data_IF_565533008826
#
_entry.id   IF_565533008826
#
_cell.length_a   1.000
_cell.length_b   1.000
_cell.length_c   1.000
_cell.angle_alpha   90.00
_cell.angle_beta   90.00
_cell.angle_gamma   90.00
#
_symmetry.space_group_name_H-M   'P 1'
#
loop_
_entity.id
_entity.type
_entity.pdbx_description
1 polymer ?
#
# COMPACT_ATOMS: atom_id res chain seq x y z
N UNK A 1 -12.54 38.01 -51.07
CA UNK A 1 -11.70 38.75 -50.61
C UNK A 1 -10.46 37.19 -49.84
N UNK A 2 -9.47 37.91 -50.63
CA UNK A 2 -8.39 36.48 -50.45
C UNK A 2 -7.16 38.21 -49.36
N UNK A 3 -7.30 37.08 -48.46
CA UNK A 3 -6.47 37.63 -46.78
C UNK A 3 -5.12 37.34 -47.39
N UNK A 4 -4.46 38.54 -47.41
CA UNK A 4 -2.38 38.35 -47.99
C UNK A 4 -2.21 37.16 -47.08
N UNK A 5 -1.34 36.06 -47.44
CA UNK A 5 -0.50 35.23 -46.49
C UNK A 5 0.29 35.86 -45.51
N UNK A 6 0.76 37.04 -45.48
CA UNK A 6 0.77 37.99 -44.23
C UNK A 6 0.49 38.47 -43.37
N UNK A 7 -0.99 38.97 -43.47
CA UNK A 7 -1.83 38.95 -42.53
C UNK A 7 -2.53 37.51 -42.05
N UNK A 8 -2.77 36.35 -42.44
CA UNK A 8 -2.84 35.38 -41.76
C UNK A 8 -1.74 35.06 -40.86
N UNK A 9 -0.52 34.95 -41.12
CA UNK A 9 0.69 34.38 -40.51
C UNK A 9 0.76 35.55 -38.91
N UNK A 10 0.26 36.78 -39.26
CA UNK A 10 -0.10 37.41 -37.85
C UNK A 10 -1.14 37.63 -37.32
N UNK A 11 -2.25 37.12 -37.48
CA UNK A 11 -3.21 36.29 -37.09
C UNK A 11 -3.16 35.31 -36.71
N UNK A 12 -2.83 34.75 -37.14
CA UNK A 12 -2.52 32.79 -36.12
C UNK A 12 -1.39 33.53 -35.07
N UNK A 13 -0.50 34.07 -35.63
CA UNK A 13 0.10 34.52 -34.43
C UNK A 13 0.21 35.40 -33.04
N UNK A 14 -0.97 35.93 -33.24
CA UNK A 14 -1.91 36.51 -32.42
C UNK A 14 -2.85 35.71 -31.69
N UNK A 15 -3.37 34.52 -32.43
CA UNK A 15 -4.37 33.71 -31.83
C UNK A 15 -3.21 32.91 -30.92
N UNK A 16 -1.98 32.52 -31.49
CA UNK A 16 -1.24 31.18 -30.73
C UNK A 16 -0.78 32.39 -29.51
N UNK A 17 -0.46 33.59 -29.47
CA UNK A 17 0.08 33.73 -28.18
C UNK A 17 -0.83 34.29 -27.01
N UNK A 18 -2.72 34.34 -27.66
CA UNK A 18 -3.45 34.55 -26.89
C UNK A 18 -3.60 33.56 -26.27
N UNK A 19 -3.80 32.38 -26.73
CA UNK A 19 -4.09 30.59 -26.29
C UNK A 19 -3.16 30.65 -25.39
N UNK A 20 -1.66 30.67 -25.31
CA UNK A 20 -0.29 30.47 -24.77
C UNK A 20 -0.79 31.28 -23.13
N UNK A 21 -1.08 32.73 -23.45
CA UNK A 21 -1.61 33.41 -22.39
C UNK A 21 -2.39 32.95 -21.27
N UNK A 22 -3.74 32.28 -22.05
CA UNK A 22 -5.13 31.97 -21.29
C UNK A 22 -4.15 30.53 -21.02
N UNK A 23 -3.88 29.71 -21.55
CA UNK A 23 -2.97 28.53 -20.79
C UNK A 23 -2.21 28.64 -19.47
N UNK A 24 -1.59 29.84 -19.90
CA UNK A 24 -0.58 30.11 -18.94
C UNK A 24 -1.23 30.54 -17.23
N UNK A 25 -1.99 31.68 -17.69
CA UNK A 25 -2.96 32.26 -16.81
C UNK A 25 -4.22 30.72 -16.08
N UNK A 26 -4.14 29.85 -16.52
CA UNK A 26 -5.10 29.22 -16.13
C UNK A 26 -4.40 28.04 -15.25
N UNK A 27 -3.58 27.67 -15.51
CA UNK A 27 -2.39 26.80 -15.04
C UNK A 27 -1.95 27.53 -13.68
N UNK A 28 -1.57 28.72 -13.49
CA UNK A 28 -1.26 29.22 -12.84
C UNK A 28 -2.65 29.64 -11.39
N UNK A 29 -4.12 29.89 -12.07
CA UNK A 29 -4.65 29.48 -11.17
C UNK A 29 -5.28 28.42 -10.61
N UNK A 30 -5.21 27.72 -11.13
CA UNK A 30 -5.25 25.75 -11.06
C UNK A 30 -3.94 25.52 -10.16
N UNK A 31 -3.09 26.06 -9.82
CA UNK A 31 -1.72 25.80 -9.19
C UNK A 31 -1.98 26.21 -7.88
N UNK A 32 -2.62 27.70 -8.10
CA UNK A 32 -2.58 28.18 -6.85
C UNK A 32 -3.73 27.74 -5.86
N UNK A 33 -5.33 27.99 -6.50
CA UNK A 33 -5.78 26.69 -6.30
C UNK A 33 -5.65 25.41 -5.31
N UNK A 34 -4.87 24.62 -5.59
CA UNK A 34 -4.48 23.22 -5.69
C UNK A 34 -3.44 23.73 -4.12
N UNK A 35 -2.44 24.49 -4.43
CA UNK A 35 -1.63 25.16 -3.30
C UNK A 35 -2.67 25.69 -2.41
N UNK A 36 -3.65 26.50 -1.90
CA UNK A 36 -4.33 26.70 -1.14
C UNK A 36 -4.99 25.54 -0.36
N UNK A 37 -5.84 24.96 -1.13
CA UNK A 37 -6.40 23.55 -0.71
C UNK A 37 -5.40 22.57 0.06
N UNK A 38 -4.25 22.39 -0.26
CA UNK A 38 -2.99 21.65 0.42
C UNK A 38 -2.63 22.17 1.85
N UNK A 39 -2.73 23.61 1.20
CA UNK A 39 -1.75 24.27 2.72
C UNK A 39 -2.84 24.49 3.90
N UNK A 40 -4.60 24.24 3.72
CA UNK A 40 -5.72 24.37 4.32
C UNK A 40 -5.23 23.29 5.07
N UNK A 41 -5.63 21.60 4.71
CA UNK A 41 -5.56 20.68 4.96
C UNK A 41 -4.22 20.11 5.78
N UNK A 42 -3.35 20.59 5.48
CA UNK A 42 -2.00 20.44 6.16
C UNK A 42 -1.83 21.16 7.04
N UNK A 43 -2.15 22.03 7.04
CA UNK A 43 -2.96 23.19 8.53
C UNK A 43 -3.31 22.48 9.60
N UNK A 44 -4.51 21.69 9.54
CA UNK A 44 -5.10 21.22 9.92
C UNK A 44 -4.33 20.26 11.89
N UNK A 45 -4.11 20.16 12.80
CA UNK A 45 -3.44 19.63 13.77
C UNK A 45 -4.17 18.26 13.61
N UNK A 46 -3.25 17.42 14.13
CA UNK A 46 -3.39 15.77 14.13
C UNK A 46 -4.78 16.11 15.93
N UNK A 47 -5.94 15.26 15.58
CA UNK A 47 -6.92 15.54 17.19
C UNK A 47 -6.30 13.93 17.86
N UNK A 48 -6.85 14.32 19.21
CA UNK A 48 -5.87 13.35 20.04
C UNK A 48 -6.79 12.07 19.45
N UNK A 49 -6.41 10.56 20.30
CA UNK A 49 -6.54 9.47 20.48
C UNK A 49 -8.72 9.32 20.62
N UNK A 50 -8.29 9.77 21.48
CA UNK A 50 -9.43 9.86 22.38
C UNK A 50 -9.72 8.62 23.56
N UNK A 51 -11.00 7.68 23.43
CA UNK A 51 -10.90 6.61 24.33
C UNK A 51 -10.56 4.97 23.27
N UNK A 52 -10.46 5.18 21.95
CA UNK A 52 -10.16 4.56 21.31
C UNK A 52 -9.52 3.04 21.52
N UNK A 53 -9.72 1.95 21.20
CA UNK A 53 -8.75 0.95 21.68
C UNK A 53 -8.08 0.20 20.53
N UNK A 54 -6.98 0.50 20.00
CA UNK A 54 -6.00 0.03 18.81
C UNK A 54 -5.49 -1.18 19.01
N UNK A 55 -5.34 -2.01 17.77
CA UNK A 55 -4.70 -3.34 17.93
C UNK A 55 -3.52 -2.67 16.69
N UNK A 56 -2.36 -2.76 17.12
CA UNK A 56 -1.03 -2.63 16.39
C UNK A 56 -0.47 -4.18 15.83
N UNK A 57 -0.46 -3.95 14.50
CA UNK A 57 0.17 -4.93 13.61
C UNK A 57 1.33 -4.88 12.78
N UNK A 58 2.15 -5.76 13.21
CA UNK A 58 3.93 -5.24 12.56
C UNK A 58 4.63 -6.68 11.81
N UNK A 59 4.61 -6.63 10.54
CA UNK A 59 5.18 -8.18 9.56
C UNK A 59 6.90 -7.64 9.57
N UNK A 60 7.89 -8.36 9.99
CA UNK A 60 9.32 -7.96 9.79
C UNK A 60 10.12 -8.72 9.21
N UNK A 61 10.87 -8.11 8.36
CA UNK A 61 12.17 -9.00 7.93
C UNK A 61 13.30 -8.59 7.06
N UNK A 62 14.67 -8.56 7.70
CA UNK A 62 16.00 -8.52 7.59
C UNK A 62 15.63 -6.65 7.04
N UNK A 63 15.01 -5.71 8.38
CA UNK A 63 15.02 -4.26 7.97
C UNK A 63 15.45 -4.14 9.68
N UNK A 64 16.69 -4.48 10.07
CA UNK A 64 16.98 -3.98 11.41
C UNK A 64 17.55 -2.27 11.95
N UNK A 65 18.01 -1.86 10.53
CA UNK A 65 18.66 -0.74 10.73
C UNK A 65 17.70 0.43 11.01
N UNK A 66 16.08 0.29 10.16
CA UNK A 66 15.05 1.27 10.14
C UNK A 66 14.32 0.58 11.81
N UNK A 67 14.43 -0.39 11.96
CA UNK A 67 13.82 -0.60 13.26
C UNK A 67 14.56 0.19 14.70
N UNK A 68 15.97 -0.10 14.81
CA UNK A 68 16.81 1.04 15.85
C UNK A 68 16.61 2.44 15.87
N UNK A 69 17.10 2.92 14.55
CA UNK A 69 17.08 3.94 14.03
C UNK A 69 15.57 5.30 14.14
N UNK A 70 14.33 4.57 14.09
CA UNK A 70 13.46 4.62 13.93
C UNK A 70 12.02 4.10 14.32
N UNK A 71 11.88 2.63 13.79
CA UNK A 71 10.66 2.54 13.92
C UNK A 71 10.09 1.75 15.66
N UNK A 72 11.12 1.09 16.08
CA UNK A 72 11.26 0.60 17.76
C UNK A 72 10.64 2.34 18.54
N UNK A 73 11.93 3.18 18.99
CA UNK A 73 11.04 4.40 19.30
C UNK A 73 9.58 4.93 19.09
N UNK A 74 9.58 4.79 17.57
CA UNK A 74 8.39 5.56 17.37
C UNK A 74 6.90 4.35 18.06
N UNK A 75 7.22 3.23 17.95
CA UNK A 75 5.82 2.43 18.09
C UNK A 75 5.80 2.13 20.13
N UNK A 76 7.15 2.60 20.53
CA UNK A 76 6.82 2.23 21.76
C UNK A 76 6.12 3.88 22.39
N UNK A 77 6.64 5.02 21.88
CA UNK A 77 6.36 6.53 22.05
C UNK A 77 4.57 6.55 21.65
N UNK A 78 4.02 5.52 20.65
CA UNK A 78 3.16 5.48 19.85
C UNK A 78 1.88 4.73 21.07
N UNK A 79 2.96 3.87 21.43
CA UNK A 79 2.03 2.86 22.36
C UNK A 79 1.67 3.44 23.75
N UNK A 80 2.76 4.78 24.57
CA UNK A 80 2.42 5.41 25.53
C UNK A 80 1.66 6.17 24.99
N UNK A 81 1.78 6.96 24.00
CA UNK A 81 0.69 8.24 23.43
C UNK A 81 -0.87 7.42 23.75
N UNK A 82 -1.22 6.78 23.11
CA UNK A 82 -2.52 5.53 23.02
C UNK A 82 -3.05 5.41 24.53
N UNK A 83 -2.04 5.08 25.53
CA UNK A 83 -2.22 4.54 26.77
C UNK A 83 -2.25 2.72 27.00
N UNK A 84 -1.58 2.65 27.83
CA UNK A 84 -1.40 1.04 28.10
C UNK A 84 -2.67 0.56 28.36
N UNK A 85 -3.67 1.16 28.62
CA UNK A 85 -4.88 0.21 28.58
C UNK A 85 -5.89 -0.10 27.19
N UNK A 86 -5.63 0.89 26.37
CA UNK A 86 -5.91 1.05 25.61
C UNK A 86 -5.81 0.66 24.08
N UNK A 87 -4.23 -0.30 24.30
CA UNK A 87 -3.27 -0.54 22.85
C UNK A 87 -3.08 -2.00 22.91
N UNK A 88 -2.72 -2.83 21.96
CA UNK A 88 -1.87 -3.90 21.98
C UNK A 88 -1.27 -4.02 20.98
N UNK A 89 0.19 -4.78 21.08
CA UNK A 89 1.15 -4.33 19.97
C UNK A 89 1.09 -6.15 19.84
N UNK A 90 1.19 -6.07 18.40
CA UNK A 90 1.42 -7.22 17.95
C UNK A 90 2.46 -7.98 16.64
N UNK A 91 3.76 -8.45 17.09
CA UNK A 91 4.64 -8.67 16.14
C UNK A 91 4.89 -9.60 15.80
N UNK A 92 5.36 -9.94 14.37
CA UNK A 92 5.92 -11.11 13.64
C UNK A 92 6.77 -10.75 12.91
N UNK A 93 8.07 -11.39 13.63
CA UNK A 93 9.31 -12.12 12.42
C UNK A 93 9.54 -13.00 11.76
N UNK A 94 9.96 -12.80 10.78
CA UNK A 94 9.90 -13.86 9.74
C UNK A 94 11.31 -14.61 8.81
N UNK A 95 12.46 -14.69 10.14
CA UNK A 95 13.20 -15.59 9.98
C UNK A 95 14.51 -14.42 9.17
N UNK A 96 14.63 -13.11 9.70
CA UNK A 96 15.61 -12.14 9.02
C UNK A 96 16.84 -13.14 8.59
N UNK A 97 17.92 -12.15 7.99
CA UNK A 97 19.27 -12.50 7.78
C UNK A 97 20.03 -11.26 8.38
N UNK A 98 19.45 -10.24 9.18
CA UNK A 98 20.41 -9.61 10.10
C UNK A 98 19.89 -9.66 11.75
N UNK A 99 20.22 -8.70 12.38
CA UNK A 99 19.76 -8.60 13.78
C UNK A 99 18.16 -8.56 14.27
N UNK A 100 17.64 -7.75 13.52
CA UNK A 100 16.29 -7.54 13.46
C UNK A 100 15.55 -8.47 14.14
N UNK A 101 15.77 -9.78 14.77
CA UNK A 101 15.27 -10.39 16.06
C UNK A 101 16.14 -9.44 16.97
N UNK A 102 16.90 -9.40 17.44
CA UNK A 102 17.61 -8.30 18.50
C UNK A 102 16.66 -7.09 18.92
N UNK A 103 16.64 -6.18 17.53
CA UNK A 103 15.67 -5.03 17.99
C UNK A 103 14.71 -5.30 17.94
N UNK A 104 13.82 -6.31 17.81
CA UNK A 104 12.53 -6.57 18.02
C UNK A 104 12.89 -7.22 19.77
N UNK A 105 13.57 -7.98 20.39
CA UNK A 105 13.48 -7.65 21.63
C UNK A 105 13.77 -7.03 22.69
N UNK A 106 14.41 -5.60 22.04
CA UNK A 106 14.51 -4.43 22.63
C UNK A 106 13.08 -3.43 23.06
N UNK A 107 12.26 -3.94 21.45
CA UNK A 107 10.94 -3.56 21.62
C UNK A 107 10.30 -4.43 23.28
N UNK A 108 10.22 -6.31 22.86
CA UNK A 108 9.51 -6.80 23.97
C UNK A 108 10.22 -5.95 25.04
N UNK A 109 10.79 -6.02 25.68
CA UNK A 109 11.39 -5.58 27.16
C UNK A 109 11.14 -4.08 27.19
N UNK A 110 11.14 -3.12 26.01
CA UNK A 110 10.59 -2.00 26.37
C UNK A 110 9.08 -1.76 26.68
N UNK A 111 8.05 -2.77 25.84
CA UNK A 111 6.74 -2.77 26.01
C UNK A 111 6.13 -3.32 27.56
N UNK A 112 7.15 -4.59 28.05
CA UNK A 112 7.23 -5.04 28.92
C UNK A 112 7.08 -3.81 30.49
N UNK A 113 8.47 -3.27 30.26
CA UNK A 113 9.24 -2.51 31.39
C UNK A 113 7.73 -1.45 31.55
N UNK A 114 6.91 -0.86 30.28
CA UNK A 114 6.15 0.00 30.50
C UNK A 114 4.50 -0.53 30.62
N UNK A 115 4.29 -2.04 30.53
CA UNK A 115 3.10 -2.63 31.22
C UNK A 115 2.46 -2.45 29.95
N UNK A 116 2.63 -2.71 29.09
CA UNK A 116 2.00 -2.64 27.60
C UNK A 116 1.47 -3.75 27.36
N UNK A 117 0.33 -4.68 27.16
CA UNK A 117 0.13 -5.86 26.51
C UNK A 117 0.70 -5.99 25.05
N UNK A 118 1.39 -6.75 24.63
CA UNK A 118 2.39 -7.62 23.58
C UNK A 118 2.11 -9.03 23.17
N UNK A 119 2.81 -9.04 22.35
CA UNK A 119 2.85 -10.35 21.59
C UNK A 119 4.18 -9.62 20.40
N UNK A 120 5.51 -10.67 20.93
CA UNK A 120 6.26 -10.16 19.83
C UNK A 120 7.04 -12.08 19.63
N UNK A 121 6.96 -12.16 18.43
CA UNK A 121 7.18 -13.73 17.29
C UNK A 121 8.27 -13.76 16.83
N UNK A 122 9.23 -14.08 17.29
CA UNK A 122 10.76 -14.28 16.58
C UNK A 122 10.43 -15.73 15.94
N UNK A 123 10.50 -16.03 14.66
CA UNK A 123 10.68 -17.14 13.90
C UNK A 123 11.96 -18.00 14.02
N UNK A 124 11.93 -18.87 13.68
CA UNK A 124 13.69 -19.66 13.79
C UNK A 124 12.88 -19.95 12.27
N UNK A 125 12.75 -20.44 11.64
CA UNK A 125 12.03 -20.72 9.98
C UNK A 125 12.30 -19.55 9.08
N UNK A 126 13.81 -20.08 8.64
CA UNK A 126 14.40 -19.00 7.71
C UNK A 126 13.06 -18.73 6.37
N UNK A 127 13.79 -17.94 5.70
CA UNK A 127 13.67 -17.96 3.79
C UNK A 127 13.93 -19.09 3.43
N UNK A 128 14.89 -19.91 3.89
CA UNK A 128 15.97 -20.69 2.73
C UNK A 128 14.43 -22.30 3.73
N UNK A 129 14.42 -22.17 4.68
CA UNK A 129 13.73 -23.56 5.21
C UNK A 129 12.61 -23.04 3.86
N UNK A 130 11.50 -22.63 4.33
CA UNK A 130 10.55 -22.08 2.97
C UNK A 130 10.29 -22.41 1.58
N UNK A 131 11.38 -21.94 1.19
CA UNK A 131 11.67 -22.65 -0.22
C UNK A 131 12.02 -23.66 -0.47
N UNK A 132 12.78 -24.20 0.73
CA UNK A 132 13.39 -25.44 0.30
C UNK A 132 12.34 -27.06 0.90
N UNK A 133 11.60 -25.96 1.97
CA UNK A 133 10.81 -27.19 2.43
C UNK A 133 9.31 -28.26 1.68
N UNK A 134 9.56 -29.28 1.86
CA UNK A 134 8.63 -30.23 0.89
C UNK A 134 7.17 -30.11 0.49
N UNK A 135 7.38 -30.18 -0.60
CA UNK A 135 5.18 -29.42 -1.81
C UNK A 135 4.89 -30.65 -0.80
N UNK A 136 3.58 -30.56 -0.41
CA UNK A 136 1.94 -31.35 -0.50
C UNK A 136 2.07 -31.81 -1.60
N UNK A 137 1.01 -33.04 -1.56
CA UNK A 137 0.82 -33.36 -2.83
C UNK A 137 -0.54 -32.66 -3.58
N UNK A 138 -1.00 -31.55 -2.98
CA UNK A 138 -1.98 -30.73 -3.80
C UNK A 138 -1.32 -29.59 -4.08
N UNK A 139 0.18 -29.50 -3.73
CA UNK A 139 0.73 -28.36 -4.72
C UNK A 139 0.84 -27.07 -3.90
N UNK A 140 0.10 -27.15 -3.01
CA UNK A 140 -0.91 -25.46 -2.80
C UNK A 140 0.19 -24.46 -2.43
N UNK A 141 -0.43 -23.61 -2.83
CA UNK A 141 0.98 -21.91 -2.83
C UNK A 141 1.91 -22.36 -3.28
N UNK A 142 1.89 -23.01 -4.68
CA UNK A 142 3.53 -23.70 -4.90
C UNK A 142 2.95 -23.39 -6.72
N UNK A 143 4.42 -23.18 -7.24
CA UNK A 143 3.99 -22.58 -8.94
C UNK A 143 5.44 -23.27 -9.55
N UNK A 144 5.14 -23.64 -10.89
CA UNK A 144 5.91 -23.63 -11.62
C UNK A 144 7.14 -22.55 -12.78
N UNK A 145 7.72 -22.51 -12.33
CA UNK A 145 8.44 -21.43 -13.31
C UNK A 145 8.06 -21.55 -14.96
N UNK A 146 7.80 -20.22 -15.14
CA UNK A 146 7.09 -20.53 -16.80
C UNK A 146 8.45 -20.59 -18.10
N UNK A 147 9.68 -19.57 -17.23
CA UNK A 147 10.91 -19.79 -18.16
C UNK A 147 11.97 -19.96 -17.09
N UNK A 148 13.32 -20.33 -17.78
CA UNK A 148 13.96 -20.01 -16.96
C UNK A 148 14.61 -18.66 -16.68
N UNK A 149 15.04 -18.39 -15.57
CA UNK A 149 15.63 -17.05 -14.84
C UNK A 149 16.63 -16.54 -13.81
N UNK A 150 17.29 -15.91 -13.86
CA UNK A 150 18.27 -15.31 -12.97
C UNK A 150 17.56 -14.85 -12.49
N UNK A 151 18.07 -14.97 -10.94
CA UNK A 151 18.03 -13.91 -9.96
C UNK A 151 19.20 -13.37 -8.91
N UNK A 152 19.58 -12.30 -8.53
CA UNK A 152 20.57 -11.88 -7.37
C UNK A 152 20.55 -12.65 -6.23
N UNK A 153 21.68 -13.45 -6.10
CA UNK A 153 22.16 -13.50 -4.90
C UNK A 153 22.43 -12.49 -3.65
N UNK A 154 23.57 -12.06 -4.36
CA UNK A 154 24.21 -10.69 -3.55
C UNK A 154 24.62 -9.72 -4.31
N UNK A 155 25.42 -8.72 -4.27
CA UNK A 155 25.56 -7.82 -5.47
C UNK A 155 26.44 -8.08 -6.38
N UNK A 156 27.37 -9.25 -6.55
CA UNK A 156 28.29 -9.79 -7.75
C UNK A 156 27.42 -10.92 -7.76
N UNK A 157 27.11 -11.61 -7.44
CA UNK A 157 26.42 -13.44 -7.67
C UNK A 157 25.22 -13.59 -8.23
N UNK A 158 24.83 -14.88 -9.09
CA UNK A 158 23.45 -14.58 -9.00
C UNK A 158 22.98 -16.22 -9.30
N UNK A 159 21.99 -16.62 -8.99
CA UNK A 159 21.56 -18.14 -9.34
C UNK A 159 20.39 -18.31 -10.07
N UNK A 160 20.21 -19.06 -11.10
CA UNK A 160 18.70 -19.43 -12.21
C UNK A 160 18.41 -20.48 -11.15
N UNK A 161 16.74 -19.82 -11.49
CA UNK A 161 15.67 -20.78 -11.75
C UNK A 161 14.90 -21.40 -12.87
N UNK A 162 15.02 -22.74 -12.87
CA UNK A 162 15.01 -23.18 -14.28
C UNK A 162 13.54 -23.36 -14.47
N UNK A 163 13.38 -23.37 -15.99
CA UNK A 163 11.78 -23.63 -16.23
C UNK A 163 11.34 -25.36 -15.61
N UNK A 164 10.10 -25.08 -15.02
CA UNK A 164 9.31 -26.12 -14.96
C UNK A 164 9.99 -26.43 -13.37
N UNK A 165 10.87 -25.68 -12.87
CA UNK A 165 10.73 -25.97 -11.23
C UNK A 165 9.93 -25.73 -10.55
N UNK A 166 9.77 -26.09 -9.24
CA UNK A 166 8.86 -25.61 -8.89
C UNK A 166 9.21 -24.80 -7.19
N UNK A 167 8.45 -23.58 -7.45
CA UNK A 167 9.31 -21.97 -6.18
C UNK A 167 7.24 -22.17 -5.28
N UNK A 168 7.48 -21.52 -4.33
CA UNK A 168 6.58 -20.86 -3.70
C UNK A 168 6.07 -19.77 -4.05
N UNK A 169 4.73 -19.62 -3.66
CA UNK A 169 4.07 -18.08 -4.22
C UNK A 169 4.31 -17.38 -2.91
N UNK A 170 4.80 -16.10 -2.99
CA UNK A 170 5.07 -15.10 -2.59
C UNK A 170 3.92 -14.68 -2.15
N UNK A 171 2.60 -14.54 -2.43
CA UNK A 171 1.33 -13.75 -1.61
C UNK A 171 0.87 -14.63 -0.83
N UNK A 172 0.87 -16.02 -0.83
CA UNK A 172 0.42 -17.11 -0.26
C UNK A 172 0.60 -17.19 1.75
N UNK A 173 2.14 -16.88 1.03
CA UNK A 173 3.32 -17.02 2.14
C UNK A 173 3.06 -15.90 2.86
N UNK A 174 3.20 -14.70 2.47
CA UNK A 174 2.94 -13.47 2.95
C UNK A 174 1.53 -13.29 3.91
N UNK A 175 0.65 -13.35 3.33
CA UNK A 175 -0.95 -14.06 3.42
C UNK A 175 -0.56 -14.80 4.88
N UNK A 176 -0.18 -16.05 4.96
CA UNK A 176 -0.11 -17.14 5.94
C UNK A 176 0.53 -16.23 7.74
N UNK A 177 1.61 -15.42 6.88
CA UNK A 177 2.20 -14.68 8.16
C UNK A 177 1.41 -13.47 9.35
N UNK A 178 0.74 -12.71 8.04
CA UNK A 178 -0.49 -11.18 8.76
C UNK A 178 -1.40 -12.15 9.38
N UNK A 179 -1.94 -13.57 9.02
CA UNK A 179 -3.25 -14.03 9.61
C UNK A 179 -2.21 -14.60 11.02
N UNK A 180 -0.98 -14.72 10.81
CA UNK A 180 -0.60 -15.08 12.49
C UNK A 180 -0.55 -13.69 13.10
N UNK A 181 -0.07 -13.26 12.64
CA UNK A 181 0.00 -11.17 13.73
C UNK A 181 -1.10 -11.13 14.03
N UNK A 182 -2.33 -11.49 13.50
CA UNK A 182 -3.46 -11.39 13.91
C UNK A 182 -4.44 -12.15 14.90
N UNK A 183 -4.00 -13.75 14.97
CA UNK A 183 -4.29 -14.24 16.35
C UNK A 183 -4.60 -13.83 17.51
N UNK A 184 -3.52 -12.88 17.99
CA UNK A 184 -3.86 -12.32 19.06
C UNK A 184 -5.00 -11.64 19.53
N UNK A 185 -5.72 -11.15 18.18
CA UNK A 185 -7.21 -10.43 18.52
C UNK A 185 -8.38 -11.11 18.44
N UNK A 186 -8.23 -12.27 18.42
CA UNK A 186 -8.80 -13.20 18.57
C UNK A 186 -8.89 -14.26 19.71
N UNK A 187 -7.79 -13.70 20.33
CA UNK A 187 -7.16 -14.32 21.77
C UNK A 187 -7.81 -13.18 22.64
N UNK A 188 -7.64 -11.96 22.41
CA UNK A 188 -7.67 -10.91 23.28
C UNK A 188 -9.62 -11.11 23.23
N UNK A 189 -10.00 -10.55 22.55
CA UNK A 189 -11.94 -10.76 21.97
C UNK A 189 -12.50 -12.04 23.09
N UNK A 190 -11.74 -13.53 23.29
CA UNK A 190 -11.67 -13.97 24.54
C UNK A 190 -11.71 -13.69 25.80
N UNK A 191 -10.62 -12.98 26.12
CA UNK A 191 -10.47 -12.12 26.96
C UNK A 191 -11.77 -11.12 27.41
N UNK A 192 -12.34 -10.88 26.64
CA UNK A 192 -13.59 -9.86 26.66
C UNK A 192 -13.02 -8.34 26.65
N UNK A 193 -11.71 -8.55 25.90
CA UNK A 193 -10.70 -7.09 25.22
C UNK A 193 -11.26 -6.56 23.59
N UNK A 194 -12.11 -6.20 23.38
CA UNK A 194 -12.14 -5.53 21.93
C UNK A 194 -11.78 -4.19 21.50
N UNK A 195 -11.17 -3.91 20.37
CA UNK A 195 -10.44 -3.44 20.06
C UNK A 195 -10.86 -2.55 18.87
N UNK A 196 -11.42 -1.12 18.46
CA UNK A 196 -12.02 -0.29 17.64
C UNK A 196 -11.23 -0.63 16.40
N UNK A 197 -9.65 -0.64 16.51
CA UNK A 197 -9.27 -0.23 14.83
C UNK A 197 -8.16 -1.12 15.04
N UNK A 198 -7.47 -1.60 14.25
CA UNK A 198 -5.98 -2.46 13.55
C UNK A 198 -5.20 -1.20 12.96
N UNK A 199 -4.38 -1.15 13.41
CA UNK A 199 -3.06 -0.48 13.01
C UNK A 199 -2.32 -1.28 12.31
N UNK A 200 -1.90 -1.46 10.86
CA UNK A 200 -0.78 -2.28 10.45
C UNK A 200 0.44 -1.25 9.83
N UNK A 201 1.66 -1.43 10.57
CA UNK A 201 2.57 -0.89 10.12
C UNK A 201 3.50 -1.94 9.56
N UNK A 202 4.03 -1.32 8.07
CA UNK A 202 5.32 -1.36 8.06
C UNK A 202 6.66 -1.41 8.45
N UNK A 203 8.02 -1.52 7.84
CA UNK A 203 9.22 -1.15 8.42
C UNK A 203 9.12 0.15 8.30
N UNK A 204 8.47 1.19 8.17
CA UNK A 204 8.55 2.89 8.24
C UNK A 204 8.63 3.76 8.84
N UNK A 205 9.50 5.09 8.43
CA UNK A 205 9.68 5.93 9.53
C UNK A 205 8.22 6.46 9.45
N UNK A 206 7.83 7.07 10.90
CA UNK A 206 6.43 7.56 10.99
C UNK A 206 6.27 8.34 12.63
N UNK A 207 5.43 9.34 12.80
CA UNK A 207 5.43 10.12 14.06
C UNK A 207 3.84 9.45 14.65
N UNK A 208 3.69 9.61 16.19
CA UNK A 208 2.11 9.57 16.67
C UNK A 208 1.01 10.25 16.09
N UNK A 209 1.76 11.63 15.56
CA UNK A 209 0.83 13.06 14.43
C UNK A 209 0.62 12.52 13.64
N UNK A 210 1.36 11.35 12.67
CA UNK A 210 0.84 10.80 11.52
C UNK A 210 -0.32 9.40 11.79
N UNK A 211 -0.53 9.06 12.47
CA UNK A 211 -0.82 7.51 13.05
C UNK A 211 -2.04 8.32 13.41
N UNK A 212 -2.69 9.47 14.14
CA UNK A 212 -3.50 10.05 14.78
C UNK A 212 -4.03 10.63 13.66
N UNK A 213 -3.05 11.71 12.79
CA UNK A 213 -4.12 12.02 11.37
C UNK A 213 -4.90 10.65 10.72
N UNK A 214 -3.98 9.72 10.39
CA UNK A 214 -4.88 8.42 10.00
C UNK A 214 -5.89 8.06 10.09
N UNK A 215 -5.62 8.01 11.51
CA UNK A 215 -7.27 6.92 12.56
C UNK A 215 -8.05 8.06 12.12
N UNK A 216 -8.26 9.57 12.71
CA UNK A 216 -8.85 10.58 12.41
C UNK A 216 -9.61 10.52 10.77
N UNK A 217 -8.64 9.88 9.66
CA UNK A 217 -9.33 10.01 8.07
C UNK A 217 -10.93 9.77 8.25
N UNK A 218 -11.40 10.97 7.64
CA UNK A 218 -13.20 10.78 7.66
C UNK A 218 -13.61 10.84 8.90
N UNK A 219 -13.17 11.47 10.26
CA UNK A 219 -13.69 11.50 11.68
C UNK A 219 -13.46 9.73 11.83
N UNK A 220 -12.47 9.11 11.91
CA UNK A 220 -12.38 7.63 12.07
C UNK A 220 -13.46 6.29 11.05
N UNK A 221 -14.25 7.63 10.17
CA UNK A 221 -15.67 6.41 9.42
C UNK A 221 -15.30 6.22 8.09
N UNK A 222 -14.67 4.70 8.35
CA UNK A 222 -14.24 4.29 7.08
C UNK A 222 -13.84 2.80 7.47
N UNK A 223 -14.10 2.04 6.58
CA UNK A 223 -13.41 0.14 6.02
C UNK A 223 -11.81 0.44 6.63
N UNK A 224 -11.13 0.81 5.46
CA UNK A 224 -9.66 1.30 5.90
C UNK A 224 -9.25 2.86 5.48
N UNK A 225 -8.25 2.76 6.10
CA UNK A 225 -7.64 4.48 5.75
C UNK A 225 -6.04 3.94 5.29
N UNK A 226 -5.18 4.51 4.57
CA UNK A 226 -3.31 4.28 4.38
C UNK A 226 -3.23 5.84 4.49
N UNK A 227 -2.09 5.54 4.69
CA UNK A 227 -1.01 6.30 4.43
C UNK A 227 -0.94 6.57 2.80
N UNK A 228 0.46 7.57 2.59
CA UNK A 228 1.33 7.66 1.30
C UNK A 228 2.54 7.08 1.09
N UNK A 229 3.02 6.36 0.91
CA UNK A 229 4.35 5.85 1.28
C UNK A 229 5.40 5.89 -0.21
N UNK A 230 6.89 6.12 0.27
CA UNK A 230 7.90 6.98 -0.34
C UNK A 230 9.27 5.82 -0.17
N UNK A 231 9.66 4.90 -0.89
CA UNK A 231 11.33 4.50 -0.73
C UNK A 231 12.01 5.42 -1.19
N UNK A 232 11.95 5.84 -2.32
CA UNK A 232 12.63 7.13 -3.16
C UNK A 232 12.05 8.05 -3.72
N UNK A 233 11.58 9.52 -2.45
CA UNK A 233 10.93 10.41 -2.42
C UNK A 233 11.40 11.45 -3.98
N UNK A 234 10.45 11.53 -3.98
CA UNK A 234 9.05 12.26 -4.59
C UNK A 234 8.24 11.00 -4.89
N UNK A 235 8.88 9.88 -5.55
CA UNK A 235 8.22 8.40 -6.27
C UNK A 235 7.66 8.10 -5.30
N UNK A 236 5.92 8.14 -5.37
CA UNK A 236 4.55 7.26 -4.50
C UNK A 236 5.37 5.45 -4.54
N UNK A 237 5.29 4.88 -3.54
CA UNK A 237 5.76 3.05 -4.09
C UNK A 237 4.83 2.06 -4.30
N UNK A 238 3.86 2.14 -3.53
CA UNK A 238 2.97 0.86 -3.19
C UNK A 238 2.06 1.25 -4.26
N UNK A 239 2.44 0.57 -5.33
CA UNK A 239 1.51 0.59 -7.11
C UNK A 239 0.82 -0.70 -7.13
N UNK A 240 1.50 -1.68 -6.24
CA UNK A 240 0.74 -3.17 -6.39
C UNK A 240 -0.02 -3.36 -5.53
N UNK A 241 -0.24 -3.01 -4.27
CA UNK A 241 -1.66 -2.69 -3.96
C UNK A 241 -2.78 -1.65 -3.54
N UNK A 242 -2.22 -0.58 -3.85
CA UNK A 242 -3.25 0.67 -4.62
C UNK A 242 -3.92 0.14 -5.77
N UNK A 243 -4.99 0.77 -5.76
CA UNK A 243 -5.85 1.07 -6.42
C UNK A 243 -6.99 1.86 -6.52
N UNK A 244 -7.37 3.05 -7.44
CA UNK A 244 -8.32 4.07 -7.54
C UNK A 244 -9.63 4.13 -6.98
N UNK A 245 -10.41 4.22 -7.04
CA UNK A 245 -11.55 4.07 -6.92
C UNK A 245 -12.98 3.60 -8.03
N UNK A 246 -11.74 3.72 -9.46
CA UNK A 246 -12.24 2.45 -10.25
C UNK A 246 -11.22 1.35 -10.15
N UNK A 247 -10.80 1.24 -9.28
CA UNK A 247 -9.82 -0.42 -9.55
C UNK A 247 -8.65 -0.19 -10.50
N UNK A 248 -8.16 0.89 -11.15
CA UNK A 248 -7.00 1.03 -11.46
C UNK A 248 -5.82 1.31 -10.99
N UNK A 249 -4.40 0.86 -11.43
CA UNK A 249 -3.42 1.04 -10.94
C UNK A 249 -3.29 2.31 -11.06
N UNK A 250 -1.82 3.23 -9.88
CA UNK A 250 -2.10 4.57 -10.21
C UNK A 250 -1.28 5.02 -11.68
N UNK A 251 -1.65 5.85 -12.22
CA UNK A 251 -1.06 6.07 -13.58
C UNK A 251 0.18 6.71 -13.93
N UNK A 252 0.77 6.93 -12.71
CA UNK A 252 2.16 7.43 -12.75
C UNK A 252 2.56 7.73 -11.23
N UNK A 253 3.82 7.10 -10.92
CA UNK A 253 4.31 7.35 -9.56
C UNK A 253 4.90 8.91 -8.95
N UNK A 254 4.45 9.90 -9.67
CA UNK A 254 4.50 11.33 -9.15
C UNK A 254 2.91 11.48 -8.89
N UNK A 255 2.85 12.85 -8.58
CA UNK A 255 2.03 13.57 -7.78
C UNK A 255 1.07 14.16 -8.89
N UNK A 256 -0.26 14.05 -9.42
CA UNK A 256 -1.07 13.55 -8.71
C UNK A 256 -1.42 12.17 -9.37
N UNK A 257 -0.95 11.04 -8.39
CA UNK A 257 -1.01 9.41 -9.30
C UNK A 257 -1.82 9.11 -9.85
N UNK A 258 -2.90 9.32 -9.24
CA UNK A 258 -4.12 8.46 -10.25
C UNK A 258 -4.84 8.76 -11.31
N UNK A 259 -5.55 7.82 -11.84
CA UNK A 259 -6.43 8.09 -13.53
C UNK A 259 -7.72 8.40 -12.97
N UNK A 260 -8.81 7.83 -11.90
CA UNK A 260 -9.96 8.24 -11.27
C UNK A 260 -10.15 9.83 -11.19
N UNK A 261 -11.02 10.23 -11.68
CA UNK A 261 -11.27 11.64 -11.64
C UNK A 261 -11.64 11.48 -10.15
N UNK A 262 -12.50 11.35 -9.34
CA UNK A 262 -12.56 11.05 -7.85
C UNK A 262 -11.68 10.63 -7.11
N UNK A 263 -10.23 10.19 -7.75
CA UNK A 263 -9.88 9.65 -6.62
C UNK A 263 -8.50 11.10 -6.92
N UNK A 264 -8.31 11.63 -8.35
CA UNK A 264 -6.91 12.69 -8.70
C UNK A 264 -7.31 13.84 -7.98
N UNK A 265 -9.32 13.93 -8.19
CA UNK A 265 -9.54 15.60 -7.48
C UNK A 265 -9.56 15.73 -6.16
N UNK A 266 -9.83 14.66 -5.48
CA UNK A 266 -9.65 14.42 -4.02
C UNK A 266 -8.37 14.86 -3.67
N UNK A 267 -7.25 14.32 -4.09
CA UNK A 267 -5.93 14.25 -4.22
C UNK A 267 -5.28 15.92 -4.12
N UNK A 268 -5.56 16.79 -4.99
CA UNK A 268 -5.34 17.81 -5.76
C UNK A 268 -6.02 18.76 -4.50
N UNK A 269 -7.47 17.81 -3.56
CA UNK A 269 -7.80 19.09 -3.25
C UNK A 269 -6.90 18.83 -1.20
N UNK A 270 -6.15 18.12 -1.27
CA UNK A 270 -5.84 17.01 0.31
C UNK A 270 -7.02 16.45 0.62
N UNK A 271 -7.56 16.08 0.42
CA UNK A 271 -9.31 15.54 1.43
C UNK A 271 -8.50 13.70 1.02
N UNK A 272 -9.16 13.29 1.73
CA UNK A 272 -9.15 11.85 1.83
C UNK A 272 -9.91 11.34 0.48
N UNK A 273 -9.26 10.40 -0.24
CA UNK A 273 -9.21 10.04 -1.20
C UNK A 273 -9.48 8.72 -1.18
N UNK A 274 -10.82 8.77 -2.13
CA UNK A 274 -11.37 7.47 -2.69
C UNK A 274 -10.54 6.98 -3.33
N UNK A 275 -10.27 5.31 -2.83
CA UNK A 275 -9.63 3.84 -3.56
C UNK A 275 -9.89 2.78 -3.38
N UNK A 276 -10.04 2.39 -4.18
CA UNK A 276 -10.96 0.47 -3.98
C UNK A 276 -10.10 -0.24 -3.34
N UNK A 277 -8.74 -0.06 -3.31
CA UNK A 277 -7.61 -0.97 -2.30
C UNK A 277 -6.46 0.22 -1.83
N UNK A 278 -5.89 -0.19 -0.83
CA UNK A 278 -4.52 0.61 -0.47
C UNK A 278 -3.88 -0.24 0.55
N UNK A 279 -2.26 0.26 0.94
CA UNK A 279 -2.01 -0.26 1.98
C UNK A 279 -0.51 0.46 2.24
N UNK A 280 0.34 0.97 1.53
CA UNK A 280 1.35 2.30 1.27
C UNK A 280 1.66 2.74 2.91
N UNK A 281 2.50 1.25 3.38
CA UNK A 281 3.34 1.33 4.55
C UNK A 281 2.79 1.32 5.83
N UNK A 282 1.55 2.01 6.29
CA UNK A 282 1.01 2.74 7.71
C UNK A 282 -1.01 2.20 6.99
N UNK A 283 -1.72 1.44 7.71
CA UNK A 283 -2.76 1.79 7.21
C UNK A 283 -3.92 0.89 8.39
N UNK A 284 -5.00 1.78 8.86
CA UNK A 284 -5.56 1.56 9.68
C UNK A 284 -7.08 1.29 9.08
N UNK A 285 -7.87 -0.12 9.70
CA UNK A 285 -8.81 -0.94 9.54
C UNK A 285 -9.37 -0.44 10.89
N UNK A 286 -10.69 -0.42 10.27
CA UNK A 286 -12.11 -0.97 10.84
C UNK A 286 -12.03 -2.36 12.01
N UNK A 287 -12.04 -2.73 12.82
CA UNK A 287 -11.52 -4.19 13.56
C UNK A 287 -12.54 -4.86 13.22
N UNK A 288 -14.19 -4.14 13.46
CA UNK A 288 -15.37 -5.30 13.28
C UNK A 288 -15.03 -6.85 12.20
N UNK A 289 -14.81 -6.09 11.17
CA UNK A 289 -14.71 -8.00 9.95
C UNK A 289 -14.38 -8.56 10.57
N UNK A 290 -12.46 -8.32 11.29
CA UNK A 290 -11.63 -9.14 11.86
C UNK A 290 -11.82 -10.45 12.79
N UNK A 291 -13.28 -9.87 13.43
CA UNK A 291 -13.96 -10.68 14.51
C UNK A 291 -14.76 -11.72 14.04
N UNK A 292 -14.92 -13.49 14.93
CA UNK A 292 -15.65 -14.21 14.40
C UNK A 292 -16.51 -14.63 14.15
N UNK A 293 -17.31 -13.22 14.84
CA UNK A 293 -18.89 -13.09 15.25
C UNK A 293 -19.70 -13.45 13.88
N UNK A 294 -18.98 -13.63 12.50
CA UNK A 294 -20.17 -13.73 11.12
C UNK A 294 -19.01 -15.39 10.56
N UNK A 295 -19.57 -16.05 10.81
CA UNK A 295 -19.08 -17.51 9.83
C UNK A 295 -17.39 -18.16 9.99
N UNK A 296 -16.74 -16.70 9.62
CA UNK A 296 -15.68 -16.53 9.44
C UNK A 296 -14.91 -15.21 9.46
N UNK A 297 -14.25 -14.43 10.51
CA UNK A 297 -13.81 -13.20 10.67
C UNK A 297 -12.48 -12.76 8.74
N UNK A 298 -12.91 -11.88 8.78
CA UNK A 298 -11.91 -11.15 7.58
C UNK A 298 -10.71 -11.93 7.95
N UNK A 299 -9.69 -12.41 6.85
CA UNK A 299 -8.39 -12.75 6.80
C UNK A 299 -7.42 -12.38 5.82
N UNK A 300 -6.29 -12.57 5.59
CA UNK A 300 -5.36 -12.36 4.45
C UNK A 300 -5.88 -13.57 3.68
N UNK A 301 -5.22 -13.65 2.58
CA UNK A 301 -5.65 -14.61 1.29
C UNK A 301 -4.32 -14.10 -0.17
N UNK A 302 -3.87 -15.42 -0.82
CA UNK A 302 -3.73 -15.11 -1.91
C UNK A 302 -4.54 -15.78 -2.90
N UNK A 303 -4.58 -15.19 -4.38
CA UNK A 303 -5.68 -15.87 -5.19
C UNK A 303 -5.29 -17.20 -5.25
N UNK A 304 -6.55 -18.09 -5.56
CA UNK A 304 -6.22 -19.61 -5.77
C UNK A 304 -5.05 -19.68 -7.21
N UNK A 305 -4.46 -20.67 -6.69
CA UNK A 305 -3.39 -21.59 -7.57
C UNK A 305 -3.76 -21.79 -9.08
N UNK A 306 -5.44 -22.10 -9.17
CA UNK A 306 -5.82 -22.42 -10.83
C UNK A 306 -5.78 -20.93 -11.36
N UNK A 307 -6.05 -19.61 -10.96
CA UNK A 307 -5.69 -18.34 -11.57
C UNK A 307 -4.44 -17.76 -11.53
N UNK A 308 -3.70 -18.24 -10.40
CA UNK A 308 -2.07 -18.09 -10.60
C UNK A 308 -1.35 -18.55 -11.35
N UNK A 309 -1.93 -20.08 -11.76
CA UNK A 309 -1.19 -20.40 -13.23
C UNK A 309 -1.22 -19.93 -14.85
N UNK A 310 -2.37 -19.10 -14.87
CA UNK A 310 -2.59 -18.66 -15.99
C UNK A 310 -1.25 -17.07 -15.68
N UNK A 311 -0.91 -17.12 -15.29
CA UNK A 311 0.32 -15.57 -15.24
C UNK A 311 -0.85 -14.77 -14.40
N UNK A 312 -1.17 -14.83 -13.01
CA UNK A 312 -1.97 -14.09 -12.67
C UNK A 312 -1.54 -13.85 -11.62
N UNK A 313 -1.55 -12.22 -10.70
CA UNK A 313 -1.51 -12.62 -9.23
C UNK A 313 -2.31 -11.38 -8.57
N UNK A 314 -1.63 -11.56 -7.38
CA UNK A 314 -2.98 -10.19 -6.71
C UNK A 314 -2.27 -9.71 -5.55
N UNK A 315 -2.06 -8.66 -4.77
CA UNK A 315 -1.21 -8.44 -3.29
C UNK A 315 -2.54 -9.13 -2.20
N UNK A 316 -2.15 -9.70 -1.60
CA UNK A 316 -2.83 -9.96 0.03
C UNK A 316 -3.27 -8.74 0.82
N UNK A 317 -2.46 -7.30 0.23
CA UNK A 317 -2.78 -6.15 0.93
C UNK A 317 -3.73 -5.55 -0.16
N UNK A 318 -4.02 -5.52 -1.20
CA UNK A 318 -5.26 -5.59 -2.02
C UNK A 318 -6.86 -6.27 -1.79
N UNK A 319 -6.78 -7.41 -1.74
CA UNK A 319 -7.63 -8.48 -1.88
C UNK A 319 -8.03 -8.53 -0.07
N UNK A 320 -7.48 -8.30 0.87
CA UNK A 320 -8.18 -7.98 2.10
C UNK A 320 -9.56 -6.90 2.16
N UNK A 321 -9.51 -5.62 0.94
CA UNK A 321 -10.52 -4.68 1.02
C UNK A 321 -11.57 -5.46 0.50
N UNK A 322 -10.85 -6.23 -0.86
CA UNK A 322 -12.67 -7.15 -1.84
C UNK A 322 -13.17 -7.94 -0.96
N UNK A 323 -12.41 -8.00 -0.09
CA UNK A 323 -13.15 -9.78 0.55
C UNK A 323 -13.58 -8.66 2.44
N UNK A 324 -13.59 -7.24 2.61
CA UNK A 324 -13.96 -6.51 3.60
C UNK A 324 -15.40 -6.28 3.24
N UNK A 325 -16.43 -6.57 3.94
CA UNK A 325 -18.33 -6.06 3.63
C UNK A 325 -17.92 -4.83 3.92
N UNK A 326 -17.83 -3.94 5.06
CA UNK A 326 -17.45 -2.85 5.18
C UNK A 326 -16.80 -1.83 4.21
N UNK A 327 -16.15 -2.54 3.11
CA UNK A 327 -15.35 -1.67 2.08
C UNK A 327 -16.55 -0.85 0.69
N UNK A 328 -17.76 -1.09 0.97
CA UNK A 328 -18.42 -1.03 0.30
C UNK A 328 -19.76 0.00 0.83
N UNK A 329 -19.77 0.15 2.32
CA UNK A 329 -20.22 1.01 3.13
C UNK A 329 -19.82 2.07 3.64
N UNK A 330 -18.62 2.21 4.14
CA UNK A 330 -17.56 3.12 4.78
C UNK A 330 -16.40 3.31 3.90
N UNK A 331 -15.85 2.91 2.78
CA UNK A 331 -14.86 2.74 1.43
C UNK A 331 -13.57 2.70 2.13
N UNK A 332 -13.12 2.74 1.04
CA UNK A 332 -10.77 2.52 1.54
C UNK A 332 -10.72 4.17 0.87
N UNK A 333 -9.59 4.47 1.51
CA UNK A 333 -9.51 5.69 1.89
C UNK A 333 -8.06 5.87 1.81
N UNK A 334 -7.14 6.86 0.89
CA UNK A 334 -5.46 7.01 1.30
C UNK A 334 -6.02 8.30 1.71
N UNK A 335 -5.21 8.69 2.57
CA UNK A 335 -5.04 9.65 3.58
C UNK A 335 -3.84 10.54 2.97
N UNK A 336 -4.14 11.78 1.94
CA UNK A 336 -2.56 12.64 1.28
C UNK A 336 -1.45 13.23 2.36
N UNK A 337 -2.69 13.36 4.04
CA UNK A 337 -1.55 13.89 4.34
C UNK A 337 -0.99 13.61 5.51
N UNK A 338 -0.66 12.67 5.60
CA UNK A 338 -0.02 11.18 6.23
C UNK A 338 1.34 10.52 4.96
N UNK A 339 2.16 11.03 5.53
CA UNK A 339 3.33 10.35 4.42
C UNK A 339 4.26 9.67 5.18
N UNK A 340 4.75 8.81 4.90
CA UNK A 340 5.79 7.53 5.73
C UNK A 340 6.47 7.29 4.67
N UNK A 341 8.02 7.31 4.81
CA UNK A 341 9.15 6.63 4.28
C UNK A 341 9.84 5.49 4.38
N UNK A 342 10.15 4.66 3.72
CA UNK A 342 11.15 3.71 4.38
C UNK A 342 12.86 4.34 5.02
N UNK A 343 13.39 5.33 5.10
CA UNK A 343 13.85 5.84 5.53
C UNK A 343 14.47 7.08 6.04
N UNK A 344 14.70 7.95 7.13
CA UNK A 344 15.06 9.05 7.60
C UNK A 344 14.84 10.04 6.10
N UNK A 345 15.23 9.88 5.10
CA UNK A 345 15.66 10.95 3.92
C UNK A 345 14.31 11.01 3.11
N UNK A 346 13.62 9.92 3.22
CA UNK A 346 12.50 9.72 2.11
C UNK A 346 11.52 10.34 2.80
N UNK A 347 11.04 10.07 4.43
CA UNK A 347 10.02 10.99 5.35
C UNK A 347 10.48 12.09 5.01
N UNK A 348 11.53 12.67 5.60
CA UNK A 348 11.99 14.19 5.44
C UNK A 348 11.76 14.97 4.38
N UNK A 349 11.77 14.06 2.85
CA UNK A 349 11.90 14.81 1.83
C UNK A 349 10.31 15.46 1.82
N UNK A 350 9.19 14.28 2.47
CA UNK A 350 7.92 14.29 1.96
C UNK A 350 7.75 15.29 3.02
N UNK A 351 7.88 15.51 4.39
CA UNK A 351 7.50 15.71 5.37
C UNK A 351 8.44 17.13 6.26
N UNK A 352 9.37 17.60 5.79
CA UNK A 352 10.45 18.13 6.80
C UNK A 352 10.76 19.86 5.98
N UNK A 353 9.47 20.24 5.59
CA UNK A 353 9.75 21.55 5.02
C UNK A 353 8.60 22.20 4.60
N UNK A 354 8.25 23.03 3.56
CA UNK A 354 7.00 23.66 2.86
C UNK A 354 5.96 22.58 2.69
N UNK A 355 4.41 22.97 2.58
CA UNK A 355 3.56 22.20 2.40
C UNK A 355 3.96 21.21 1.10
N UNK A 356 3.88 20.14 1.00
CA UNK A 356 4.59 19.35 -0.65
C UNK A 356 2.67 19.02 -0.84
N UNK A 357 2.83 18.25 -2.31
CA UNK A 357 4.20 18.72 -3.28
C UNK A 357 4.17 20.19 -3.80
N UNK A 358 5.64 20.86 -4.03
CA UNK A 358 6.30 21.66 -4.43
C UNK A 358 5.00 22.55 -5.49
N UNK A 359 5.19 24.05 -5.74
CA UNK A 359 4.43 24.23 -6.71
C UNK A 359 5.23 23.94 -8.23
N UNK A 360 6.19 23.58 -8.25
CA UNK A 360 6.67 23.30 -9.51
C UNK A 360 6.29 21.74 -9.98
N UNK A 361 6.14 20.85 -8.96
CA UNK A 361 5.35 19.50 -8.80
C UNK A 361 4.13 19.07 -8.99
N UNK A 362 3.05 20.52 -8.10
CA UNK A 362 1.99 20.79 -8.93
C UNK A 362 2.09 21.11 -10.40
N UNK A 363 2.59 21.89 -10.64
CA UNK A 363 1.85 22.18 -11.88
C UNK A 363 2.86 21.34 -12.99
N UNK A 364 3.77 20.58 -12.97
CA UNK A 364 4.34 19.45 -13.49
C UNK A 364 4.07 18.22 -13.53
N UNK A 365 3.10 18.00 -12.64
CA UNK A 365 2.19 16.72 -12.36
C UNK A 365 0.87 16.68 -13.11
N UNK A 366 0.20 18.14 -12.59
CA UNK A 366 -1.21 18.59 -13.45
C UNK A 366 -0.74 18.20 -14.92
N UNK A 367 -0.21 18.70 -15.36
CA UNK A 367 0.56 18.40 -17.12
C UNK A 367 0.39 17.24 -17.73
N UNK A 368 1.29 15.84 -17.01
CA UNK A 368 1.61 14.89 -16.90
C UNK A 368 0.91 14.26 -16.76
N UNK A 369 0.20 14.01 -15.92
CA UNK A 369 -1.08 13.47 -15.56
C UNK A 369 -2.28 13.55 -17.06
N UNK A 370 -2.46 15.15 -17.05
CA UNK A 370 -3.44 15.02 -18.04
C UNK A 370 -3.00 14.44 -19.45
N UNK A 371 -1.53 14.95 -19.96
CA UNK A 371 -0.91 13.81 -21.28
C UNK A 371 -0.99 12.41 -20.87
N UNK A 372 -0.64 12.03 -20.15
CA UNK A 372 -0.60 10.54 -19.65
C UNK A 372 -2.12 9.92 -20.26
N UNK A 373 -2.94 10.44 -19.83
CA UNK A 373 -4.81 10.33 -20.10
C UNK A 373 -5.01 10.64 -21.09
N UNK A 374 -4.63 11.73 -21.93
CA UNK A 374 -4.81 11.64 -23.64
C UNK A 374 -4.25 10.65 -24.15
N UNK A 375 -2.98 10.48 -24.41
CA UNK A 375 -1.93 9.39 -24.68
C UNK A 375 -2.57 7.71 -24.32
N UNK A 376 -3.05 7.36 -23.23
CA UNK A 376 -3.52 6.19 -22.28
C UNK A 376 -5.17 6.51 -22.69
N UNK A 377 -5.91 6.93 -24.06
CA UNK A 377 -7.21 7.06 -24.35
C UNK A 377 -7.69 5.60 -24.19
N UNK A 378 -7.36 4.24 -24.50
CA UNK A 378 -7.02 2.98 -24.54
C UNK A 378 -7.11 2.19 -23.02
N UNK A 379 -7.75 1.68 -22.89
CA UNK A 379 -7.56 0.26 -21.55
C UNK A 379 -5.99 -0.11 -21.68
N UNK A 380 -5.31 -0.04 -20.32
CA UNK A 380 -4.11 -0.73 -20.76
C UNK A 380 -4.09 -1.83 -21.35
N UNK A 381 -2.99 -2.03 -22.40
CA UNK A 381 -2.77 -3.66 -23.11
C UNK A 381 -3.18 -4.78 -21.86
N UNK A 382 -2.63 -4.23 -20.61
CA UNK A 382 -2.19 -5.54 -19.33
C UNK A 382 -3.92 -5.49 -18.91
N UNK A 383 -4.93 -4.67 -18.84
CA UNK A 383 -6.08 -5.14 -18.26
C UNK A 383 -6.74 -6.19 -18.35
N UNK A 384 -6.58 -5.90 -20.38
CA UNK A 384 -8.01 -6.87 -20.89
C UNK A 384 -6.71 -7.88 -20.88
N UNK A 385 -5.59 -8.09 -20.87
CA UNK A 385 -4.85 -9.71 -20.23
C UNK A 385 -5.37 -10.48 -19.52
N UNK A 386 -5.10 -9.77 -18.20
CA UNK A 386 -5.75 -10.22 -16.78
C UNK A 386 -7.29 -10.80 -17.19
N UNK A 387 -8.00 -9.76 -17.33
CA UNK A 387 -9.99 -9.86 -17.57
C UNK A 387 -10.06 -10.96 -18.49
N UNK A 388 -9.35 -11.29 -19.71
CA UNK A 388 -9.02 -12.84 -20.16
C UNK A 388 -8.99 -13.63 -19.83
N UNK A 389 -7.73 -13.98 -18.92
CA UNK A 389 -7.42 -15.02 -18.27
C UNK A 389 -8.41 -15.29 -17.32
N UNK A 390 -8.98 -14.35 -16.62
CA UNK A 390 -10.03 -14.46 -15.28
C UNK A 390 -11.02 -14.95 -16.26
N UNK A 391 -11.72 -14.62 -17.27
CA UNK A 391 -12.50 -15.42 -17.59
C UNK A 391 -12.72 -16.87 -18.22
N UNK A 392 -11.34 -16.80 -19.04
CA UNK A 392 -10.92 -18.40 -19.22
C UNK A 392 -10.75 -19.05 -17.96
N UNK A 393 -10.25 -18.57 -16.41
CA UNK A 393 -10.25 -19.27 -15.63
C UNK A 393 -12.10 -19.68 -15.33
N UNK A 394 -13.01 -18.52 -14.89
CA UNK A 394 -14.00 -18.77 -15.16
C UNK A 394 -14.63 -19.83 -15.95
N UNK A 395 -14.40 -20.35 -17.23
CA UNK A 395 -14.77 -21.20 -17.74
C UNK A 395 -14.70 -23.02 -17.93
N UNK A 396 -13.47 -22.97 -16.86
CA UNK A 396 -12.81 -24.21 -16.95
C UNK A 396 -13.97 -24.94 -15.37
N UNK A 397 -14.66 -23.95 -14.80
CA UNK A 397 -15.61 -24.37 -13.29
C UNK A 397 -16.08 -22.90 -13.06
N UNK A 398 -17.67 -23.04 -13.33
CA UNK A 398 -18.62 -22.02 -13.19
C UNK A 398 -18.16 -21.43 -11.09
N UNK A 399 -17.56 -22.40 -10.39
CA UNK A 399 -17.60 -22.01 -9.00
C UNK A 399 -16.17 -21.10 -9.22
N UNK A 400 -15.43 -20.54 -9.51
CA UNK A 400 -14.25 -20.42 -10.07
C UNK A 400 -14.91 -18.67 -9.92
N UNK A 401 -14.56 -18.11 -9.24
CA UNK A 401 -15.17 -16.24 -9.00
C UNK A 401 -14.02 -15.51 -8.01
N UNK A 402 -13.62 -14.63 -8.53
CA UNK A 402 -12.53 -13.81 -7.49
C UNK A 402 -13.41 -12.55 -7.99
N UNK A 403 -13.87 -11.97 -6.25
CA UNK A 403 -14.38 -10.75 -5.93
C UNK A 403 -13.04 -9.77 -6.10
N UNK A 404 -12.27 -9.98 -5.92
CA UNK A 404 -10.94 -8.95 -6.26
C UNK A 404 -10.29 -8.83 -7.04
N UNK A 405 -11.26 -8.82 -8.66
CA UNK A 405 -10.72 -8.82 -10.08
C UNK A 405 -10.02 -7.35 -10.09
N UNK A 406 -10.25 -6.32 -9.64
CA UNK A 406 -9.28 -4.85 -9.69
C UNK A 406 -8.09 -5.16 -8.80
N UNK A 407 -7.49 -6.17 -8.43
CA UNK A 407 -6.10 -6.51 -7.33
C UNK A 407 -5.48 -6.89 -8.30
N UNK A 408 -6.14 -7.69 -9.50
CA UNK A 408 -5.34 -8.59 -10.38
C UNK A 408 -4.34 -7.58 -11.64
N UNK A 409 -3.04 -8.38 -11.53
CA UNK A 409 -1.68 -8.04 -12.56
C UNK A 409 -1.20 -9.16 -13.24
N UNK A 410 -1.10 -9.01 -14.39
CA UNK A 410 0.01 -9.47 -15.19
C UNK A 410 1.32 -9.92 -14.71
N UNK A 411 0.96 -10.52 -13.28
CA UNK A 411 2.77 -10.96 -13.14
C UNK A 411 2.25 -12.65 -12.70
N UNK A 412 4.12 -13.27 -12.07
CA UNK A 412 3.65 -14.05 -11.07
C UNK A 412 4.52 -13.51 -10.31
N UNK A 413 4.37 -13.74 -8.87
CA UNK A 413 5.59 -13.31 -7.89
C UNK A 413 5.82 -14.81 -6.85
N UNK A 414 7.22 -15.26 -6.86
CA UNK A 414 7.78 -16.13 -6.39
C UNK A 414 8.69 -15.39 -5.24
N UNK A 415 8.99 -16.65 -4.11
CA UNK A 415 9.91 -16.17 -2.55
C UNK A 415 10.95 -16.77 -3.19
N UNK A 416 11.81 -16.27 -2.62
CA UNK A 416 13.35 -16.44 -2.96
C UNK A 416 13.81 -16.69 -1.59
N UNK A 417 15.16 -17.69 -1.67
CA UNK A 417 15.78 -17.78 0.08
C UNK A 417 16.06 -16.37 0.66
N UNK A 418 16.46 -15.28 -0.27
CA UNK A 418 16.83 -14.38 0.07
C UNK A 418 15.86 -13.19 -0.20
N UNK A 419 14.67 -13.51 -0.62
CA UNK A 419 13.69 -12.46 -0.57
C UNK A 419 12.21 -12.53 -2.03
N UNK A 420 12.38 -12.19 -2.36
CA UNK A 420 11.30 -12.77 -3.47
C UNK A 420 11.46 -11.80 -5.04
N UNK A 421 11.14 -12.74 -6.10
CA UNK A 421 11.33 -12.77 -7.49
C UNK A 421 9.73 -11.99 -8.10
N UNK A 422 9.86 -11.86 -9.25
CA UNK A 422 9.02 -11.93 -10.34
C UNK A 422 9.36 -13.26 -11.30
N UNK A 423 8.62 -13.92 -11.86
CA UNK A 423 8.94 -14.85 -12.69
C UNK A 423 7.98 -14.52 -14.16
#
# INVERSE_FOLDING_TARGET
MIIRPRVQRLILSRIIKASLLILALWTTLEVLSIRRALTLEASKPPPPFGNQKIFIASLHWTDERVLREYWVPAVRQLAQDIGRDNVFVSVFESGSLDDTKGALRDLDDQLTELGIDHKVVLDETTHLDEVTHPRDASNKGWIQMPTTKSYRQDWTDWFELEKDSWVPRRIPYLARLRNQVMEPLASQQIKGITYDKILWLNDVVFTTADVQTLLATRNGDYAAACALDFKQAPRFYDSFATRDAQGHAPLTDTWPFFRSAVSRDALMQGQPVPVASCWNGMVAFDAAPFYHSSSSGLTFRGIPDGLARKHVEASECCLVHADNPLSAEKGVWVNPNVRVGYNGTAYDAVNGGAVWPSVYAIAMGVWRNRMLRWLRLARAPVDWVVEARLRDWGRVDSANVEAGAFCLIDEMQVLLWNGWGHA
#
